data_IF_691334057253
#
_entry.id   IF_691334057253
#
_cell.length_a   1.000
_cell.length_b   1.000
_cell.length_c   1.000
_cell.angle_alpha   90.00
_cell.angle_beta   90.00
_cell.angle_gamma   90.00
#
_symmetry.space_group_name_H-M   'P 1'
#
loop_
_entity.id
_entity.type
_entity.pdbx_description
1 polymer ?
#
# COMPACT_ATOMS: atom_id res chain seq x y z
N UNK A 1 -22.12 6.03 -13.72
CA UNK A 1 -21.15 7.65 -13.25
C UNK A 1 -20.72 7.18 -11.69
N UNK A 2 -19.84 6.83 -10.99
CA UNK A 2 -20.04 6.99 -9.84
C UNK A 2 -20.04 8.57 -9.32
N UNK A 3 -20.81 8.67 -8.52
CA UNK A 3 -21.45 10.41 -7.66
C UNK A 3 -20.32 10.75 -7.78
N UNK A 4 -20.30 12.15 -8.34
CA UNK A 4 -19.31 13.03 -7.83
C UNK A 4 -18.80 13.67 -6.25
N UNK A 5 -17.61 12.84 -6.06
CA UNK A 5 -17.83 13.21 -4.53
C UNK A 5 -17.64 14.72 -4.46
N UNK A 6 -18.81 14.85 -2.68
CA UNK A 6 -18.58 16.15 -2.04
C UNK A 6 -17.46 16.58 -1.74
N UNK A 7 -16.86 17.28 -1.92
CA UNK A 7 -15.10 17.54 -1.62
C UNK A 7 -14.90 16.84 0.01
N UNK A 8 -14.09 16.06 -0.20
CA UNK A 8 -13.82 15.13 0.64
C UNK A 8 -13.40 16.09 2.09
N UNK A 9 -13.53 15.93 2.69
CA UNK A 9 -13.24 16.96 4.34
C UNK A 9 -11.68 16.46 4.89
N UNK A 10 -11.47 15.20 4.52
CA UNK A 10 -10.42 14.77 5.51
C UNK A 10 -9.31 14.22 4.45
N UNK A 11 -8.36 13.98 4.74
CA UNK A 11 -7.05 13.10 3.97
C UNK A 11 -7.51 11.42 3.85
N UNK A 12 -8.10 11.05 5.55
CA UNK A 12 -8.89 9.54 5.60
C UNK A 12 -9.73 9.27 4.37
N UNK A 13 -10.92 10.37 4.27
CA UNK A 13 -12.70 10.12 3.93
C UNK A 13 -11.42 10.05 1.55
N UNK A 14 -10.78 10.83 1.60
CA UNK A 14 -9.80 10.86 0.22
C UNK A 14 -9.15 9.00 -0.42
N UNK A 15 -8.83 8.94 0.96
CA UNK A 15 -7.86 7.28 1.40
C UNK A 15 -8.94 6.35 0.96
N UNK A 16 -10.45 6.12 1.90
CA UNK A 16 -11.33 5.59 1.55
C UNK A 16 -11.88 5.26 0.38
N UNK A 17 -12.23 6.62 -0.49
CA UNK A 17 -13.13 6.56 -1.60
C UNK A 17 -12.26 6.16 -2.12
N UNK A 18 -10.67 6.31 -2.46
CA UNK A 18 -9.63 5.84 -3.36
C UNK A 18 -10.09 4.44 -3.33
N UNK A 19 -9.74 3.62 -2.15
CA UNK A 19 -9.75 2.23 -1.98
C UNK A 19 -11.31 1.33 -2.94
N UNK A 20 -12.25 2.62 -1.89
CA UNK A 20 -13.39 1.75 -2.69
C UNK A 20 -13.55 1.91 -4.29
N UNK A 21 -13.42 2.93 -4.80
CA UNK A 21 -13.01 2.90 -5.96
C UNK A 21 -12.42 2.38 -6.82
N UNK A 22 -11.14 1.73 -6.63
CA UNK A 22 -10.26 0.42 -6.71
C UNK A 22 -11.06 -0.64 -6.29
N UNK A 23 -11.85 -0.89 -6.13
CA UNK A 23 -12.68 -2.26 -5.78
C UNK A 23 -12.26 -2.85 -4.38
N UNK A 24 -11.06 -2.44 -3.57
CA UNK A 24 -11.01 -3.09 -2.67
C UNK A 24 -11.69 -3.16 -1.21
N UNK A 25 -11.66 -4.25 -1.01
CA UNK A 25 -12.06 -4.36 0.58
C UNK A 25 -10.63 -3.42 1.00
N UNK A 26 -10.78 -3.67 2.87
CA UNK A 26 -9.81 -3.23 3.67
C UNK A 26 -8.58 -4.45 3.65
N UNK A 27 -8.92 -5.35 3.96
CA UNK A 27 -8.29 -6.87 4.27
C UNK A 27 -7.52 -7.06 2.23
N UNK A 28 -8.42 -6.83 1.20
CA UNK A 28 -7.66 -6.73 -0.15
C UNK A 28 -6.59 -6.18 -0.64
N UNK A 29 -6.77 -4.39 0.24
CA UNK A 29 -5.50 -3.61 -0.05
C UNK A 29 -4.55 -4.08 1.35
N UNK A 30 -4.97 -4.49 2.48
CA UNK A 30 -3.96 -4.64 3.17
C UNK A 30 -2.54 -6.02 2.63
N UNK A 31 -3.47 -7.17 2.39
CA UNK A 31 -2.51 -8.42 1.49
C UNK A 31 -1.65 -7.56 0.30
N UNK A 32 -1.93 -6.36 -0.57
CA UNK A 32 -1.51 -5.57 -0.95
C UNK A 32 0.20 -4.47 -1.01
N UNK A 33 -0.51 -4.06 0.11
CA UNK A 33 0.26 -3.02 0.79
C UNK A 33 0.96 -3.13 2.01
N UNK A 34 0.93 -4.59 2.70
CA UNK A 34 1.91 -4.82 3.59
C UNK A 34 1.36 -4.43 5.30
N UNK A 35 0.17 -3.21 5.03
CA UNK A 35 -0.34 -2.70 6.22
C UNK A 35 -1.10 -3.75 7.03
N UNK A 36 -1.63 -3.38 8.01
CA UNK A 36 -2.62 -4.01 8.62
C UNK A 36 -3.67 -3.67 8.54
N UNK A 37 -5.13 -4.59 8.40
CA UNK A 37 -6.61 -4.53 8.08
C UNK A 37 -6.97 -2.66 8.92
N UNK A 38 -6.74 -3.37 10.45
CA UNK A 38 -7.02 -2.12 11.39
C UNK A 38 -6.26 -0.62 11.15
N UNK A 39 -4.81 -0.92 10.77
CA UNK A 39 -4.29 0.09 10.44
C UNK A 39 -5.03 0.94 9.22
N UNK A 40 -5.27 0.46 8.06
CA UNK A 40 -6.32 1.20 6.88
C UNK A 40 -7.65 1.86 7.54
N UNK A 41 -8.09 1.01 8.37
CA UNK A 41 -9.46 1.49 8.86
C UNK A 41 -9.39 2.75 9.57
N UNK A 42 -8.07 2.85 10.45
CA UNK A 42 -7.73 3.87 11.67
C UNK A 42 -7.35 5.15 10.39
N UNK A 43 -6.32 4.47 9.68
CA UNK A 43 -6.10 5.90 8.89
C UNK A 43 -7.04 6.54 7.89
N UNK A 44 -8.08 5.67 7.95
CA UNK A 44 -9.58 5.82 6.68
C UNK A 44 -10.99 6.98 7.79
N UNK A 45 -10.30 6.93 9.38
CA UNK A 45 -10.91 7.23 10.00
C UNK A 45 -10.17 8.74 10.46
N UNK A 46 -8.87 8.95 10.27
CA UNK A 46 -8.09 9.99 10.28
C UNK A 46 -7.52 9.87 11.20
N UNK A 47 -7.75 8.77 12.68
CA UNK A 47 -7.41 8.79 13.72
C UNK A 47 -7.02 7.04 13.98
N UNK A 48 -5.66 7.53 14.68
CA UNK A 48 -4.69 5.88 15.50
C UNK A 48 -5.84 5.77 16.74
N UNK A 49 -5.70 6.20 17.38
CA UNK A 49 -6.04 6.01 18.88
C UNK A 49 -7.72 7.28 19.09
N UNK A 50 -8.34 6.81 19.71
CA UNK A 50 -9.38 8.31 20.23
C UNK A 50 -8.71 9.21 20.78
N UNK A 51 -9.09 10.54 19.58
CA UNK A 51 -8.66 12.27 20.09
C UNK A 51 -6.59 12.06 19.32
N UNK A 52 -6.37 10.72 19.14
CA UNK A 52 -4.94 10.83 18.34
C UNK A 52 -4.70 11.08 16.85
N UNK A 53 -4.96 12.08 16.27
CA UNK A 53 -4.48 12.13 15.10
C UNK A 53 -3.60 11.35 14.31
N UNK A 54 -3.89 11.07 12.81
CA UNK A 54 -2.99 10.23 12.15
C UNK A 54 -1.81 11.21 11.81
N UNK A 55 -0.70 11.53 11.60
CA UNK A 55 0.53 12.45 11.57
C UNK A 55 0.43 12.14 9.89
N UNK A 56 1.31 13.45 9.59
CA UNK A 56 1.27 13.88 8.20
C UNK A 56 2.50 12.32 7.29
N UNK A 57 3.49 12.08 8.16
CA UNK A 57 4.79 10.90 8.05
C UNK A 57 4.30 9.58 7.50
N UNK A 58 2.94 9.39 8.58
CA UNK A 58 2.15 7.92 8.28
C UNK A 58 1.30 8.59 6.98
N UNK A 59 0.33 9.37 7.15
CA UNK A 59 -0.19 9.64 5.96
C UNK A 59 0.70 9.86 4.74
N UNK A 60 1.85 10.23 4.35
CA UNK A 60 2.59 10.45 3.19
C UNK A 60 3.23 8.85 3.11
N UNK A 61 3.48 7.85 3.91
CA UNK A 61 3.79 6.90 3.97
C UNK A 61 2.72 5.87 3.18
N UNK A 62 1.30 6.02 3.68
CA UNK A 62 0.41 5.33 3.06
C UNK A 62 -0.12 5.69 1.76
N UNK A 63 0.42 7.12 1.26
CA UNK A 63 -0.13 7.33 -0.10
C UNK A 63 0.75 7.07 -0.90
N UNK A 64 1.91 6.96 -0.22
CA UNK A 64 3.38 6.05 -1.42
C UNK A 64 2.67 4.27 -1.81
N UNK A 65 2.29 4.09 -0.70
CA UNK A 65 1.76 2.58 -0.58
C UNK A 65 0.87 2.49 -1.92
N UNK A 66 -0.36 3.17 -1.35
CA UNK A 66 -1.49 2.80 -2.35
C UNK A 66 -1.24 3.34 -3.48
N UNK A 67 -0.03 4.44 -3.94
CA UNK A 67 0.08 4.70 -5.82
C UNK A 67 1.10 3.14 -6.21
N UNK A 68 1.97 2.98 -5.13
CA UNK A 68 2.71 1.51 -5.51
C UNK A 68 1.52 0.50 -5.96
N UNK A 69 0.52 0.18 -5.48
CA UNK A 69 -0.87 -0.43 -5.79
C UNK A 69 -1.54 0.25 -6.88
N UNK A 70 -1.87 1.58 -7.03
CA UNK A 70 -2.40 1.62 -8.62
C UNK A 70 -1.59 1.39 -9.45
N UNK A 71 -0.80 2.01 -9.85
CA UNK A 71 0.67 1.33 -10.83
C UNK A 71 0.93 0.16 -11.02
N UNK A 72 0.95 -0.73 -10.04
CA UNK A 72 1.16 -1.90 -9.77
C UNK A 72 2.91 -2.46 -9.79
N UNK A 73 3.29 -1.42 -9.28
CA UNK A 73 5.17 -2.00 -8.87
C UNK A 73 5.12 -1.84 -7.57
N UNK A 74 6.29 -2.22 -7.18
CA UNK A 74 7.31 -2.70 -6.22
C UNK A 74 8.59 -2.19 -6.12
N UNK A 75 8.90 -1.59 -5.13
CA UNK A 75 10.46 -0.95 -5.59
C UNK A 75 11.33 -2.45 -4.93
N UNK A 76 12.63 -2.08 -6.12
CA UNK A 76 13.89 -3.15 -5.72
C UNK A 76 14.86 -2.72 -5.13
N UNK A 77 15.37 -2.64 -4.05
CA UNK A 77 16.54 -1.56 -3.00
C UNK A 77 17.87 -2.25 -4.13
N UNK A 78 18.33 -3.18 -4.67
CA UNK A 78 19.24 -3.13 -4.58
C UNK A 78 19.49 -2.90 -6.21
N UNK A 79 18.80 -3.18 -7.16
CA UNK A 79 18.84 -2.46 -8.35
C UNK A 79 18.06 -0.53 -8.12
N UNK A 80 17.52 -0.56 -7.80
CA UNK A 80 16.80 0.93 -7.32
C UNK A 80 16.20 1.91 -8.16
N UNK A 81 15.01 0.60 -8.58
CA UNK A 81 14.24 1.01 -9.54
C UNK A 81 13.03 0.20 -9.19
N UNK A 82 12.08 0.53 -9.44
CA UNK A 82 10.45 0.31 -9.57
C UNK A 82 9.83 -1.07 -10.50
N UNK A 83 9.61 -1.88 -9.81
CA UNK A 83 9.32 -3.15 -10.62
C UNK A 83 8.13 -3.78 -10.89
N UNK A 84 7.28 -4.07 -11.95
CA UNK A 84 5.90 -4.60 -11.76
C UNK A 84 5.82 -5.63 -10.47
N UNK A 85 4.62 -5.11 -10.23
CA UNK A 85 3.97 -6.94 -9.14
C UNK A 85 4.11 -7.84 -9.31
N UNK A 86 3.74 -7.81 -10.74
CA UNK A 86 3.29 -9.00 -11.15
C UNK A 86 4.43 -9.88 -11.31
N UNK A 87 6.31 -9.82 -11.08
CA UNK A 87 6.77 -10.19 -12.04
C UNK A 87 7.73 -11.53 -11.48
N UNK A 88 7.27 -11.72 -10.26
CA UNK A 88 7.53 -12.94 -10.07
C UNK A 88 6.69 -14.46 -9.92
N UNK A 89 7.36 -14.39 -11.30
CA UNK A 89 7.08 -15.84 -11.97
C UNK A 89 8.33 -16.38 -11.64
N UNK A 90 8.87 -16.99 -10.59
CA UNK A 90 9.87 -17.70 -10.73
C UNK A 90 9.87 -18.67 -11.48
N UNK A 91 10.68 -18.39 -12.61
CA UNK A 91 11.64 -19.25 -12.84
C UNK A 91 12.55 -20.08 -12.34
N UNK A 92 12.56 -21.23 -11.25
CA UNK A 92 13.10 -21.57 -10.54
C UNK A 92 14.39 -22.54 -11.57
N UNK A 93 15.41 -22.76 -10.93
CA UNK A 93 15.94 -22.76 -9.54
C UNK A 93 17.57 -22.93 -9.46
N UNK A 94 18.32 -21.87 -9.91
CA UNK A 94 19.68 -21.61 -10.33
C UNK A 94 20.68 -20.35 -9.10
N UNK A 95 20.29 -19.70 -8.69
CA UNK A 95 20.83 -18.70 -7.56
C UNK A 95 20.84 -18.54 -6.51
N UNK A 96 20.93 -19.68 -5.53
CA UNK A 96 21.92 -19.53 -4.57
C UNK A 96 22.70 -20.51 -3.77
N UNK A 97 24.22 -20.40 -4.28
CA UNK A 97 24.99 -21.22 -3.23
C UNK A 97 25.83 -20.69 -2.40
N UNK A 98 25.63 -20.55 -1.14
CA UNK A 98 26.75 -20.28 -0.08
C UNK A 98 27.81 -20.85 -0.31
N UNK A 99 28.80 -19.92 -0.31
CA UNK A 99 30.60 -20.82 -0.11
C UNK A 99 30.45 -21.48 0.39
N UNK A 100 31.49 -22.33 -0.23
CA UNK A 100 31.76 -23.71 0.15
C UNK A 100 33.36 -23.31 1.38
N UNK A 101 32.65 -23.15 2.62
CA UNK A 101 34.46 -23.29 3.26
C UNK A 101 35.37 -24.64 3.22
N UNK A 102 36.51 -23.87 2.49
CA UNK A 102 37.53 -24.87 2.35
C UNK A 102 38.35 -25.41 3.46
#
# INVERSE_FOLDING_TARGET
>A
MPKSPEPYTTEGERARAWREACGFSRRELAAQTGYAESSIAAIERGQWKPGQPVDEATMQTYRLACAAVALGVTFDWLTVRLRPMAADIVVGPEAYLPPRKG
#
